data_IF_705475917310
#
_entry.id   IF_705475917310
#
_cell.length_a   1.000
_cell.length_b   1.000
_cell.length_c   1.000
_cell.angle_alpha   90.00
_cell.angle_beta   90.00
_cell.angle_gamma   90.00
#
_symmetry.space_group_name_H-M   'P 1'
#
loop_
_entity.id
_entity.type
_entity.pdbx_description
1 polymer ?
#
# COMPACT_ATOMS: atom_id res chain seq x y z
N UNK A 1 6.30 9.34 7.68
CA UNK A 1 5.30 9.18 6.23
C UNK A 1 5.98 7.57 5.93
N UNK A 2 5.13 6.52 5.79
CA UNK A 2 5.32 5.11 4.98
C UNK A 2 5.47 5.39 3.59
N UNK A 3 6.26 4.66 2.52
CA UNK A 3 6.04 3.99 0.93
C UNK A 3 5.09 2.71 1.10
N UNK A 4 4.86 2.53 0.81
CA UNK A 4 3.88 0.92 0.37
C UNK A 4 3.67 1.06 -0.73
N UNK A 5 3.30 -0.62 -1.30
CA UNK A 5 2.97 -0.73 -2.67
C UNK A 5 3.49 -2.33 -3.26
N UNK A 6 3.07 -3.37 -4.09
CA UNK A 6 3.51 -4.06 -4.25
C UNK A 6 5.21 -4.11 -4.89
N UNK A 7 6.02 -5.37 -4.73
CA UNK A 7 7.26 -5.43 -5.33
C UNK A 7 7.22 -5.09 -6.81
N UNK A 8 8.58 -3.96 -7.03
CA UNK A 8 8.33 -3.37 -8.58
C UNK A 8 7.94 -2.57 -9.00
N UNK A 9 6.65 -2.07 -8.16
CA UNK A 9 5.71 -0.32 -8.23
C UNK A 9 6.99 0.87 -8.22
N UNK A 10 8.03 0.78 -8.30
CA UNK A 10 8.98 2.17 -8.09
C UNK A 10 9.01 2.62 -6.70
N UNK A 11 8.70 2.03 -5.76
CA UNK A 11 9.10 2.56 -4.18
C UNK A 11 10.39 3.19 -4.28
N UNK A 12 11.36 2.75 -4.15
CA UNK A 12 12.51 3.52 -4.39
C UNK A 12 13.23 4.33 -4.70
N UNK A 13 12.72 4.09 -6.52
CA UNK A 13 12.88 5.46 -7.44
C UNK A 13 11.59 6.64 -6.84
N UNK A 14 10.69 6.48 -6.52
CA UNK A 14 10.32 7.72 -5.96
C UNK A 14 10.83 7.89 -4.91
N UNK A 15 11.19 7.47 -4.07
CA UNK A 15 12.18 7.98 -3.19
C UNK A 15 13.95 8.68 -3.80
N UNK A 16 14.23 8.09 -4.05
CA UNK A 16 15.48 8.81 -4.80
C UNK A 16 14.97 10.36 -5.46
N UNK A 17 13.95 10.28 -6.22
CA UNK A 17 13.06 11.13 -6.79
C UNK A 17 12.99 12.66 -5.49
N UNK A 18 12.51 12.04 -4.12
CA UNK A 18 11.89 13.14 -3.59
C UNK A 18 13.35 13.60 -2.54
N UNK A 19 14.12 12.45 -2.46
CA UNK A 19 15.71 12.67 -2.04
C UNK A 19 16.71 12.32 -2.57
N UNK A 20 17.46 13.35 -3.62
CA UNK A 20 18.41 12.66 -4.42
C UNK A 20 19.47 12.11 -3.39
N UNK A 21 19.90 12.20 -2.44
CA UNK A 21 20.98 12.51 -1.41
C UNK A 21 20.60 10.80 -0.76
N UNK A 22 19.36 10.11 -1.02
CA UNK A 22 19.65 8.66 -0.12
C UNK A 22 19.97 7.65 -1.04
N UNK A 23 20.16 7.69 -2.44
CA UNK A 23 21.06 7.14 -3.05
C UNK A 23 20.58 5.69 -3.14
N UNK A 24 19.44 5.01 -2.98
CA UNK A 24 18.63 3.66 -2.65
C UNK A 24 18.86 2.80 -4.07
N UNK A 25 19.13 1.87 -3.59
CA UNK A 25 19.78 0.86 -4.51
C UNK A 25 18.18 0.36 -5.44
N UNK A 26 18.50 0.86 -6.81
CA UNK A 26 17.09 0.56 -8.19
C UNK A 26 17.13 -0.66 -8.78
N UNK A 27 17.06 -1.48 -9.29
CA UNK A 27 17.20 -2.39 -10.22
C UNK A 27 16.56 -2.46 -11.53
N UNK A 28 16.33 -2.63 -12.44
CA UNK A 28 15.60 -3.01 -13.26
C UNK A 28 14.73 -4.02 -13.00
N UNK A 29 13.53 -3.91 -13.44
CA UNK A 29 12.16 -4.97 -13.46
C UNK A 29 12.73 -6.19 -14.89
N UNK A 30 12.67 -7.30 -13.88
CA UNK A 30 13.06 -8.41 -14.36
C UNK A 30 12.05 -9.00 -15.49
N UNK A 31 12.67 -8.81 -16.81
CA UNK A 31 11.53 -8.71 -17.75
C UNK A 31 11.07 -10.42 -18.05
N UNK A 32 11.75 -11.68 -17.74
CA UNK A 32 11.56 -12.89 -17.73
C UNK A 32 10.18 -13.31 -16.99
N UNK A 33 9.64 -12.17 -16.15
CA UNK A 33 8.63 -12.59 -15.04
C UNK A 33 7.53 -11.58 -14.48
N UNK A 34 8.10 -10.79 -15.20
CA UNK A 34 7.18 -9.02 -14.80
C UNK A 34 7.14 -8.96 -13.41
N UNK A 35 7.80 -9.29 -12.53
CA UNK A 35 8.12 -9.32 -10.66
C UNK A 35 9.41 -9.00 -10.74
N UNK A 36 8.92 -7.00 -10.18
CA UNK A 36 9.82 -6.90 -9.55
C UNK A 36 10.44 -7.75 -8.28
N UNK A 37 12.46 -7.14 -8.54
CA UNK A 37 13.53 -8.41 -7.75
C UNK A 37 13.08 -7.10 -6.71
N UNK A 38 13.16 -7.55 -5.06
CA UNK A 38 13.89 -7.34 -4.11
C UNK A 38 14.52 -6.04 -3.93
N UNK A 39 15.43 -5.38 -3.80
CA UNK A 39 16.14 -4.56 -3.35
C UNK A 39 16.18 -4.43 -1.98
N UNK A 40 15.18 -4.06 -1.42
CA UNK A 40 14.51 -3.81 0.13
C UNK A 40 13.93 -4.81 0.58
N UNK A 41 14.53 -5.70 2.07
CA UNK A 41 14.84 -6.69 1.94
C UNK A 41 13.60 -6.39 4.08
N UNK A 42 13.85 -5.76 4.16
CA UNK A 42 13.82 -5.27 5.50
C UNK A 42 13.13 -3.88 5.45
N UNK A 43 11.99 -3.26 6.60
CA UNK A 43 11.56 -2.06 6.95
C UNK A 43 12.66 -1.25 7.24
N UNK A 44 13.36 0.10 6.80
CA UNK A 44 13.96 1.34 7.13
C UNK A 44 13.37 2.34 7.28
N UNK A 45 13.84 2.96 8.30
CA UNK A 45 13.26 4.68 8.92
C UNK A 45 14.51 5.35 8.53
N UNK A 46 14.55 6.29 7.45
CA UNK A 46 15.24 6.75 6.23
C UNK A 46 14.95 8.48 6.95
N UNK A 47 16.11 9.54 7.24
CA UNK A 47 16.29 10.40 7.32
C UNK A 47 16.43 11.12 6.11
N UNK A 48 15.07 12.24 5.88
CA UNK A 48 15.16 13.84 4.73
C UNK A 48 15.73 14.48 4.82
N UNK A 49 16.56 14.85 4.40
CA UNK A 49 17.33 16.03 3.94
C UNK A 49 17.00 17.28 4.32
N UNK A 50 15.38 17.45 3.36
CA UNK A 50 14.72 18.83 4.28
C UNK A 50 14.13 18.28 5.70
N UNK A 51 14.19 17.33 6.08
CA UNK A 51 13.74 16.95 7.29
C UNK A 51 12.85 15.87 7.81
N UNK A 52 12.89 15.35 8.36
CA UNK A 52 11.47 14.54 9.17
C UNK A 52 11.96 12.84 8.85
N UNK A 53 11.11 12.06 8.58
CA UNK A 53 11.42 10.87 8.04
C UNK A 53 10.70 9.99 7.59
N UNK A 54 11.07 9.09 6.73
CA UNK A 54 10.18 8.28 5.91
C UNK A 54 10.60 6.68 6.24
N UNK A 55 9.57 5.12 6.02
CA UNK A 55 9.70 4.14 5.78
C UNK A 55 9.83 3.61 4.78
N UNK A 56 11.03 3.30 4.22
CA UNK A 56 10.83 2.69 2.97
C UNK A 56 10.84 0.90 3.49
N UNK A 57 9.63 -0.05 3.01
CA UNK A 57 8.92 -1.06 3.46
C UNK A 57 9.49 -2.27 1.99
N UNK A 58 9.61 -3.05 2.31
CA UNK A 58 9.86 -4.29 1.37
C UNK A 58 7.99 -4.67 0.28
N UNK A 59 7.93 -4.36 -0.87
CA UNK A 59 6.77 -4.68 -1.86
C UNK A 59 5.74 -6.12 -1.02
N UNK A 60 4.91 -5.69 -0.98
CA UNK A 60 3.86 -6.37 -0.83
C UNK A 60 3.27 -7.60 -1.52
N UNK A 61 3.52 -9.19 -1.17
CA UNK A 61 3.24 -9.56 -2.28
C UNK A 61 1.75 -10.03 -2.55
N UNK A 62 1.27 -10.18 -1.20
CA UNK A 62 -0.03 -10.49 -1.01
C UNK A 62 -0.92 -9.84 0.03
N UNK A 63 -2.04 -9.17 -0.05
CA UNK A 63 -2.90 -8.47 0.80
C UNK A 63 -3.94 -9.60 1.19
N UNK A 64 -4.46 -9.27 2.75
CA UNK A 64 -4.94 -10.28 2.88
C UNK A 64 -5.75 -9.26 4.57
N UNK A 65 -6.88 -9.35 4.53
CA UNK A 65 -7.74 -9.16 5.34
C UNK A 65 -7.92 -9.61 7.04
N UNK A 66 -7.09 -10.02 7.58
CA UNK A 66 -6.78 -10.97 8.67
C UNK A 66 -7.82 -10.59 9.89
N UNK A 67 -8.03 -9.38 9.79
CA UNK A 67 -8.64 -8.45 10.72
C UNK A 67 -9.64 -7.70 10.40
N UNK A 68 -10.57 -8.34 9.68
CA UNK A 68 -11.68 -7.92 9.41
C UNK A 68 -12.76 -8.37 9.26
N UNK A 69 -13.88 -8.35 9.44
CA UNK A 69 -14.82 -8.99 9.30
C UNK A 69 -15.54 -8.41 7.91
N UNK A 70 -16.55 -9.41 7.48
CA UNK A 70 -17.17 -8.91 5.89
C UNK A 70 -18.52 -7.62 6.44
N UNK A 71 -18.33 -7.10 7.58
CA UNK A 71 -19.74 -6.10 7.76
C UNK A 71 -18.72 -4.80 7.82
N UNK A 72 -17.59 -4.88 8.35
CA UNK A 72 -16.66 -3.65 8.24
C UNK A 72 -15.76 -3.50 7.45
N UNK A 73 -16.29 -4.00 6.02
CA UNK A 73 -15.16 -3.77 4.94
C UNK A 73 -15.77 -2.30 4.12
N UNK A 74 -17.29 -2.17 4.27
CA UNK A 74 -17.78 -1.07 3.75
C UNK A 74 -17.63 0.51 4.38
N UNK A 75 -17.34 0.32 5.70
CA UNK A 75 -16.92 1.01 6.65
C UNK A 75 -14.99 1.67 6.04
N UNK A 76 -14.50 0.69 5.32
CA UNK A 76 -12.87 1.60 4.92
C UNK A 76 -12.75 2.22 3.35
N UNK A 77 -14.24 1.69 2.99
CA UNK A 77 -14.35 2.61 1.45
C UNK A 77 -15.27 3.94 1.97
N UNK A 78 -14.35 4.72 1.75
CA UNK A 78 -14.86 6.10 1.92
C UNK A 78 -16.06 6.97 0.88
N UNK A 79 -16.26 6.09 0.33
CA UNK A 79 -17.37 7.14 -0.63
C UNK A 79 -18.49 6.11 -0.20
N UNK A 80 -18.45 5.05 0.03
CA UNK A 80 -19.72 3.81 0.43
C UNK A 80 -19.82 4.55 2.09
N UNK A 81 -19.04 4.62 3.19
CA UNK A 81 -18.86 4.56 4.55
C UNK A 81 -20.20 5.74 5.01
N UNK A 82 -20.27 6.88 4.50
CA UNK A 82 -21.91 7.85 4.74
C UNK A 82 -22.95 7.23 4.51
N UNK A 83 -22.95 6.02 3.61
CA UNK A 83 -24.20 5.51 3.20
C UNK A 83 -24.46 3.66 4.09
N UNK A 84 -23.52 3.40 4.72
CA UNK A 84 -24.12 2.38 5.54
C UNK A 84 -25.55 2.50 6.35
N UNK A 85 -25.20 3.48 7.50
CA UNK A 85 -26.77 3.47 8.10
C UNK A 85 -27.54 3.80 7.23
N UNK A 86 -27.58 3.86 6.38
CA UNK A 86 -28.95 4.01 5.01
C UNK A 86 -29.52 2.96 4.38
N UNK A 87 -28.80 1.75 4.79
CA UNK A 87 -29.59 0.77 3.95
C UNK A 87 -30.78 0.05 4.60
N UNK A 88 -31.79 -0.17 3.94
CA UNK A 88 -32.90 -0.73 3.89
C UNK A 88 -32.30 -1.78 4.66
N UNK A 89 -31.86 -2.51 4.69
CA UNK A 89 -31.79 -3.79 5.59
C UNK A 89 -30.73 -3.75 6.49
N UNK A 90 -30.61 -4.33 8.01
CA UNK A 90 -29.88 -4.24 9.11
C UNK A 90 -28.46 -5.32 8.76
N UNK A 91 -28.51 -6.42 7.70
CA UNK A 91 -27.32 -7.30 7.81
C UNK A 91 -27.23 -7.19 6.22
N UNK A 92 -27.21 -6.23 5.90
CA UNK A 92 -27.10 -5.61 4.05
C UNK A 92 -25.45 -6.32 3.64
N UNK A 93 -25.63 -6.94 3.42
CA UNK A 93 -23.87 -7.23 2.47
C UNK A 93 -23.27 -6.46 1.28
N UNK A 94 -24.59 -5.98 0.58
CA UNK A 94 -24.19 -5.08 -0.75
C UNK A 94 -23.47 -5.98 -2.23
N UNK A 95 -23.75 -7.20 -1.99
CA UNK A 95 -23.52 -8.26 -2.78
C UNK A 95 -24.40 -9.00 -3.64
N UNK A 96 -25.66 -9.07 -2.91
CA UNK A 96 -27.39 -9.82 -3.38
C UNK A 96 -28.55 -9.19 -3.36
N UNK A 97 -28.29 -8.16 -1.97
CA UNK A 97 -29.38 -7.14 -2.17
C UNK A 97 -30.48 -6.81 -3.20
N UNK A 98 -31.30 -6.45 -3.67
CA UNK A 98 -32.46 -5.64 -3.91
C UNK A 98 -32.54 -4.06 -3.84
#
# INVERSE_FOLDING_TARGET
NVVTGQSGVGKSSLLNKVDPTLNLKVNDVSLDNEKGKHTTTAARLIPLADGGYVVDTPGVRQFQLWDVIETEVEGFFRDIRPFVHQSRFDDCSHVHEN
#
